data_IF_707367041484
#
_entry.id   IF_707367041484
#
_cell.length_a   1.000
_cell.length_b   1.000
_cell.length_c   1.000
_cell.angle_alpha   90.00
_cell.angle_beta   90.00
_cell.angle_gamma   90.00
#
_symmetry.space_group_name_H-M   'P 1'
#
loop_
_entity.id
_entity.type
_entity.pdbx_description
1 polymer ?
#
# COMPACT_ATOMS: atom_id res chain seq x y z
N UNK A 1 8.32 17.15 -25.08
CA UNK A 1 7.37 16.19 -24.76
C UNK A 1 7.76 15.52 -23.69
N UNK A 2 8.41 15.10 -22.84
CA UNK A 2 8.65 14.13 -21.80
C UNK A 2 7.63 12.84 -21.56
N UNK A 3 7.74 12.16 -22.60
CA UNK A 3 6.80 11.48 -22.20
C UNK A 3 7.29 10.25 -20.57
N UNK A 4 6.09 10.62 -19.65
CA UNK A 4 6.16 10.69 -18.29
C UNK A 4 5.04 9.48 -18.41
N UNK A 5 5.69 8.25 -18.96
CA UNK A 5 5.12 7.11 -18.74
C UNK A 5 4.76 6.28 -17.19
N UNK A 6 3.43 6.74 -16.78
CA UNK A 6 3.20 6.54 -15.53
C UNK A 6 2.88 4.88 -15.62
N UNK A 7 3.87 4.13 -14.85
CA UNK A 7 3.41 2.70 -14.96
C UNK A 7 2.40 2.26 -13.58
N UNK A 8 1.69 2.19 -13.95
CA UNK A 8 0.58 1.63 -13.26
C UNK A 8 0.26 0.13 -12.83
N UNK A 9 0.90 -0.58 -13.82
CA UNK A 9 1.40 -1.69 -13.65
C UNK A 9 2.18 -2.15 -12.11
N UNK A 10 3.28 -0.91 -12.47
CA UNK A 10 4.64 -1.31 -11.26
C UNK A 10 3.83 -0.90 -9.84
N UNK A 11 2.87 0.49 -10.00
CA UNK A 11 2.11 0.59 -8.27
C UNK A 11 1.54 -0.50 -7.75
N UNK A 12 1.04 -1.58 -8.81
CA UNK A 12 -0.05 -2.47 -8.44
C UNK A 12 1.08 -3.84 -7.61
N UNK A 13 1.88 -3.66 -8.41
CA UNK A 13 2.75 -4.78 -7.86
C UNK A 13 3.47 -4.68 -6.91
N UNK A 14 4.25 -3.17 -6.52
CA UNK A 14 4.38 -3.30 -5.53
C UNK A 14 3.52 -2.94 -4.36
N UNK A 15 2.68 -2.51 -4.50
CA UNK A 15 0.98 -2.65 -3.63
C UNK A 15 1.09 -4.07 -3.09
N UNK A 16 1.32 -4.85 -4.14
CA UNK A 16 0.95 -6.75 -3.86
C UNK A 16 2.01 -7.27 -2.97
N UNK A 17 3.85 -6.45 -3.65
CA UNK A 17 4.45 -6.94 -2.40
C UNK A 17 4.43 -6.04 -1.00
N UNK A 18 4.57 -5.31 -1.00
CA UNK A 18 3.86 -4.53 0.60
C UNK A 18 2.90 -5.59 1.38
N UNK A 19 1.90 -5.80 0.83
CA UNK A 19 1.04 -6.89 0.95
C UNK A 19 1.78 -8.10 1.58
N UNK A 20 1.83 -8.70 0.66
CA UNK A 20 2.67 -10.10 0.56
C UNK A 20 3.72 -9.93 1.86
N UNK A 21 4.71 -9.19 1.81
CA UNK A 21 5.34 -8.59 3.26
C UNK A 21 4.55 -8.40 4.19
N UNK A 22 3.36 -7.45 4.47
CA UNK A 22 2.18 -7.41 5.82
C UNK A 22 1.90 -8.81 6.35
N UNK A 23 1.23 -10.19 5.49
CA UNK A 23 1.34 -11.03 5.55
C UNK A 23 2.04 -11.91 6.29
N UNK A 24 3.63 -11.77 5.66
CA UNK A 24 4.39 -12.46 5.95
C UNK A 24 4.77 -12.13 7.73
N UNK A 25 4.69 -11.00 7.81
CA UNK A 25 5.21 -11.01 9.45
C UNK A 25 4.29 -11.90 9.79
N UNK A 26 2.89 -12.33 9.71
CA UNK A 26 2.43 -13.23 10.49
C UNK A 26 0.62 -12.63 11.76
N UNK A 27 0.55 -13.29 11.65
CA UNK A 27 -0.96 -13.08 12.45
C UNK A 27 -0.85 -11.80 13.60
N UNK A 28 -1.42 -10.60 13.02
CA UNK A 28 -1.55 -9.71 13.97
C UNK A 28 -1.77 -9.55 15.44
N UNK A 29 -0.19 -9.42 16.07
CA UNK A 29 -0.40 -8.97 17.65
C UNK A 29 -0.27 -10.45 18.59
N UNK A 30 0.28 -11.70 17.96
CA UNK A 30 1.37 -12.62 18.85
C UNK A 30 2.18 -13.39 18.64
N UNK A 31 3.00 -12.31 18.05
CA UNK A 31 4.73 -12.57 17.38
C UNK A 31 5.27 -12.48 18.92
N UNK A 32 5.12 -12.28 19.73
CA UNK A 32 5.79 -12.68 21.47
C UNK A 32 5.34 -13.01 22.56
N UNK A 33 3.76 -14.28 22.21
CA UNK A 33 3.23 -14.70 22.84
C UNK A 33 4.24 -15.43 23.94
N UNK A 34 5.37 -16.34 23.40
CA UNK A 34 6.56 -17.22 23.96
C UNK A 34 7.16 -16.19 25.23
N UNK A 35 7.56 -14.73 24.86
CA UNK A 35 8.01 -13.98 25.53
C UNK A 35 7.08 -13.50 26.76
N UNK A 36 6.14 -13.42 26.59
CA UNK A 36 5.24 -12.90 27.63
C UNK A 36 4.63 -13.93 28.45
N UNK A 37 4.95 -15.48 27.50
CA UNK A 37 4.93 -16.89 28.59
C UNK A 37 5.82 -16.61 29.66
N UNK A 38 6.62 -16.37 28.85
CA UNK A 38 8.25 -16.56 29.37
C UNK A 38 8.23 -15.33 31.04
N UNK A 39 8.13 -14.22 31.19
CA UNK A 39 8.07 -13.33 31.44
C UNK A 39 7.24 -13.52 32.96
N UNK A 40 5.79 -14.11 32.58
CA UNK A 40 5.19 -14.40 33.69
C UNK A 40 5.84 -15.80 34.26
N UNK A 41 6.38 -16.04 33.51
CA UNK A 41 7.16 -17.57 35.00
C UNK A 41 8.45 -16.76 35.59
N UNK A 42 8.55 -15.62 35.70
CA UNK A 42 9.75 -14.91 36.25
C UNK A 42 9.82 -14.07 36.99
N UNK A 43 8.36 -14.00 37.95
CA UNK A 43 7.76 -13.17 38.77
C UNK A 43 8.36 -12.42 39.67
N UNK A 44 9.17 -13.31 40.25
CA UNK A 44 10.49 -13.24 41.66
C UNK A 44 11.41 -12.60 41.08
N UNK A 45 12.02 -12.26 39.68
CA UNK A 45 13.21 -11.71 39.17
C UNK A 45 12.85 -10.20 38.42
N UNK A 46 13.62 -9.38 38.71
CA UNK A 46 13.94 -8.10 37.42
C UNK A 46 12.93 -8.09 36.14
N UNK A 47 13.93 -9.16 35.47
CA UNK A 47 13.87 -9.82 34.25
C UNK A 47 12.93 -10.16 33.71
N UNK A 48 11.49 -10.49 34.43
CA UNK A 48 10.16 -10.95 34.10
C UNK A 48 9.26 -9.49 33.80
N UNK A 49 9.29 -8.62 34.50
CA UNK A 49 8.75 -7.65 34.15
C UNK A 49 9.25 -6.99 32.87
N UNK A 50 10.67 -6.51 33.19
CA UNK A 50 11.89 -5.81 32.11
C UNK A 50 11.22 -6.69 30.52
N UNK A 51 11.39 -7.97 30.67
CA UNK A 51 10.86 -8.94 29.21
C UNK A 51 9.20 -8.79 29.17
N UNK A 52 8.50 -8.79 29.63
CA UNK A 52 7.35 -8.02 29.32
C UNK A 52 7.22 -7.01 28.78
N UNK A 53 7.69 -5.78 29.44
CA UNK A 53 7.95 -4.38 28.60
C UNK A 53 8.62 -4.29 27.15
N UNK A 54 9.53 -4.90 27.24
CA UNK A 54 10.16 -5.34 25.82
C UNK A 54 9.61 -6.03 24.77
N UNK A 55 8.86 -7.20 25.20
CA UNK A 55 7.93 -7.49 24.24
C UNK A 55 6.57 -6.95 23.81
N UNK A 56 5.88 -6.12 24.54
CA UNK A 56 5.21 -4.94 24.38
C UNK A 56 5.70 -4.00 23.88
N UNK A 57 6.78 -3.43 23.92
CA UNK A 57 7.30 -1.95 22.73
C UNK A 57 7.04 -3.11 21.58
N UNK A 58 8.02 -4.26 20.88
CA UNK A 58 7.98 -4.99 20.10
C UNK A 58 7.24 -4.96 19.00
N UNK A 59 6.05 -5.51 19.87
CA UNK A 59 4.81 -6.25 19.31
C UNK A 59 3.84 -4.81 18.73
N UNK A 60 3.80 -3.96 19.45
CA UNK A 60 3.57 -2.37 19.12
C UNK A 60 4.19 -1.71 18.13
N UNK A 61 5.61 -2.19 18.06
CA UNK A 61 6.12 -1.82 16.85
C UNK A 61 5.89 -2.49 15.57
N UNK A 62 5.96 -3.92 15.79
CA UNK A 62 5.76 -4.69 14.40
C UNK A 62 4.07 -4.25 14.37
N UNK A 63 3.09 -3.87 15.03
CA UNK A 63 1.53 -3.90 14.69
C UNK A 63 1.47 -2.54 13.65
N UNK A 64 2.56 -1.39 14.13
CA UNK A 64 2.59 0.40 13.26
C UNK A 64 3.14 -0.58 11.89
N UNK A 65 4.30 -1.08 11.95
CA UNK A 65 4.79 -1.81 10.56
C UNK A 65 4.25 -2.31 9.58
N UNK A 66 3.12 -3.35 10.12
CA UNK A 66 2.57 -3.75 9.39
C UNK A 66 1.02 -3.09 9.00
N UNK A 67 0.54 -2.07 9.70
CA UNK A 67 -0.23 -1.05 9.23
C UNK A 67 -0.02 -0.33 8.37
N UNK A 68 1.23 0.76 8.53
CA UNK A 68 2.03 0.81 7.42
C UNK A 68 2.03 0.54 6.24
N UNK A 69 2.42 -0.94 6.02
CA UNK A 69 2.77 -1.58 4.92
C UNK A 69 1.09 -1.41 4.08
N UNK A 70 0.29 -1.80 4.75
CA UNK A 70 -1.06 -1.66 4.61
C UNK A 70 -1.90 -0.30 4.24
N UNK A 71 -1.26 0.58 4.65
CA UNK A 71 -1.63 2.02 4.20
C UNK A 71 -0.81 2.33 2.78
N UNK A 72 0.85 2.13 3.04
CA UNK A 72 1.45 2.32 1.45
C UNK A 72 0.89 1.31 0.29
N UNK A 73 0.23 0.23 0.29
CA UNK A 73 -0.43 -0.62 -0.42
C UNK A 73 -1.63 -0.28 -1.16
N UNK A 74 -2.49 0.35 -0.17
CA UNK A 74 -3.84 1.21 -0.19
C UNK A 74 -3.26 2.30 -1.04
N UNK A 75 -2.43 3.29 -0.81
CA UNK A 75 -2.06 4.30 -1.17
C UNK A 75 -1.44 4.01 -3.13
N UNK A 76 -0.63 3.40 -3.09
CA UNK A 76 0.02 2.37 -4.72
C UNK A 76 -1.57 2.39 -5.36
N UNK A 77 -2.52 1.52 -4.94
CA UNK A 77 -3.69 1.48 -5.64
C UNK A 77 -4.12 2.35 -6.15
N UNK A 78 -5.03 3.31 -4.95
CA UNK A 78 -5.62 4.76 -5.30
C UNK A 78 -4.49 5.48 -6.37
N UNK A 79 -3.66 5.42 -6.59
CA UNK A 79 -2.35 6.35 -7.63
C UNK A 79 -2.71 5.67 -9.20
N UNK A 80 -2.58 4.06 -8.61
CA UNK A 80 -2.67 3.69 -10.08
C UNK A 80 -3.86 3.71 -10.51
N UNK A 81 -5.21 3.73 -9.78
CA UNK A 81 -6.32 3.72 -10.31
C UNK A 81 -6.67 5.39 -10.68
N UNK A 82 -6.17 6.07 -9.77
CA UNK A 82 -6.25 7.88 -10.28
C UNK A 82 -5.36 7.94 -12.16
N UNK A 83 -4.70 7.39 -11.89
CA UNK A 83 -3.53 7.57 -13.31
C UNK A 83 -4.41 6.93 -14.38
N UNK A 84 -4.78 5.61 -14.55
CA UNK A 84 -5.58 5.49 -15.12
C UNK A 84 -6.67 5.95 -15.92
N UNK A 85 -7.50 6.20 -14.77
CA UNK A 85 -8.67 7.44 -15.02
C UNK A 85 -8.16 8.56 -15.44
N UNK A 86 -7.10 8.98 -15.49
CA UNK A 86 -6.66 10.36 -16.08
C UNK A 86 -6.40 10.01 -17.33
N UNK A 87 -5.93 9.09 -17.65
CA UNK A 87 -5.26 8.32 -19.37
C UNK A 87 -6.65 8.48 -20.17
N UNK A 88 -7.98 7.36 -19.65
CA UNK A 88 -8.84 7.60 -20.18
C UNK A 88 -9.84 8.45 -20.34
N UNK A 89 -9.58 9.64 -19.66
CA UNK A 89 -10.30 11.16 -19.69
C UNK A 89 -9.55 11.84 -20.65
N UNK A 90 -8.22 11.54 -21.00
CA UNK A 90 -7.32 12.45 -21.88
C UNK A 90 -7.44 12.00 -23.39
N UNK A 91 -7.56 10.21 -23.33
CA UNK A 91 -7.76 9.37 -24.49
C UNK A 91 -8.84 9.86 -25.08
N UNK A 92 -10.27 10.10 -24.70
CA UNK A 92 -11.86 10.38 -24.59
C UNK A 92 -11.70 12.10 -24.93
N UNK A 93 -10.79 12.96 -24.39
CA UNK A 93 -10.67 14.20 -24.70
C UNK A 93 -10.10 14.31 -26.80
N UNK A 94 -9.02 14.09 -26.45
CA UNK A 94 -8.06 13.96 -28.08
C UNK A 94 -9.46 12.89 -28.78
N UNK A 95 -9.78 12.18 -28.38
CA UNK A 95 -10.84 11.42 -29.72
C UNK A 95 -12.45 12.28 -29.92
N UNK A 96 -12.79 13.04 -29.05
CA UNK A 96 -13.72 13.90 -29.46
C UNK A 96 -13.54 14.95 -30.11
N UNK A 97 -12.46 15.69 -29.81
CA UNK A 97 -11.52 17.09 -30.28
C UNK A 97 -11.26 16.15 -32.02
N UNK A 98 -10.73 15.43 -32.36
CA UNK A 98 -10.55 14.70 -33.74
C UNK A 98 -11.56 14.15 -34.19
N UNK A 99 -12.78 13.79 -33.93
CA UNK A 99 -14.02 13.31 -34.45
C UNK A 99 -15.00 14.78 -34.47
N UNK A 100 -14.87 16.09 -33.56
CA UNK A 100 -15.03 17.46 -34.06
C UNK A 100 -14.60 18.15 -35.27
N UNK A 101 -13.03 18.15 -35.32
CA UNK A 101 -12.50 18.71 -36.40
C UNK A 101 -12.39 17.99 -38.09
N UNK A 102 -12.84 16.57 -37.87
CA UNK A 102 -13.48 15.74 -38.88
C UNK A 102 -15.01 15.73 -39.36
N UNK A 103 -15.64 16.42 -38.39
CA UNK A 103 -17.32 16.86 -38.90
C UNK A 103 -17.51 18.08 -39.31
N UNK A 104 -16.26 19.21 -38.72
CA UNK A 104 -16.38 20.29 -39.71
C UNK A 104 -15.70 20.56 -40.84
N UNK A 105 -14.87 19.49 -41.09
CA UNK A 105 -14.28 19.65 -42.74
C UNK A 105 -15.57 18.74 -43.74
N UNK A 106 -15.99 18.53 -42.98
CA UNK A 106 -17.61 17.63 -43.82
C UNK A 106 -18.31 18.22 -44.23
N UNK A 107 -18.73 20.13 -43.67
CA UNK A 107 -19.91 20.95 -43.77
C UNK A 107 -19.51 21.80 -44.75
N UNK A 108 -18.63 22.02 -45.66
CA UNK A 108 -18.08 23.17 -46.14
C UNK A 108 -18.01 22.61 -47.56
N UNK A 109 -18.86 22.35 -48.37
CA UNK A 109 -19.59 22.19 -49.88
C UNK A 109 -20.53 22.93 -49.89
#
# INVERSE_FOLDING_TARGET
MNDIHIRTDVLRQSANGLQEAAAAVGPAGHWLDSSFTAAATMTAWESGPALKDCATAWQTHMKSAVDQLHRYAEQLRDSAHSYDRAEQEATRRVTAALTDLQGTAGTGQ
#
